data_IF_391813695590
#
_entry.id   IF_391813695590
#
_cell.length_a   1.000
_cell.length_b   1.000
_cell.length_c   1.000
_cell.angle_alpha   90.00
_cell.angle_beta   90.00
_cell.angle_gamma   90.00
#
_symmetry.space_group_name_H-M   'P 1'
#
loop_
_entity.id
_entity.type
_entity.pdbx_description
1 polymer ?
#
# COMPACT_ATOMS: atom_id res chain seq x y z
N UNK A 1 -11.40 -40.31 15.21
CA UNK A 1 -12.04 -38.91 15.63
C UNK A 1 -11.27 -37.88 15.92
N UNK A 2 -9.96 -37.77 16.59
CA UNK A 2 -9.10 -36.07 16.82
C UNK A 2 -8.93 -35.31 15.46
N UNK A 3 -8.36 -36.60 14.68
CA UNK A 3 -8.06 -36.09 13.52
C UNK A 3 -8.44 -35.42 12.37
N UNK A 4 -10.18 -35.76 12.46
CA UNK A 4 -10.91 -34.99 12.07
C UNK A 4 -11.16 -33.54 12.73
N UNK A 5 -11.26 -33.54 13.79
CA UNK A 5 -11.60 -31.79 14.39
C UNK A 5 -10.26 -31.06 14.30
N UNK A 6 -8.72 -31.90 14.13
CA UNK A 6 -7.67 -31.01 13.45
C UNK A 6 -7.73 -30.31 12.41
N UNK A 7 -8.04 -31.20 11.58
CA UNK A 7 -8.71 -31.11 9.86
C UNK A 7 -9.30 -29.87 9.60
N UNK A 8 -10.49 -29.83 10.47
CA UNK A 8 -11.76 -29.08 10.88
C UNK A 8 -11.18 -27.62 10.87
N UNK A 9 -10.49 -27.49 11.90
CA UNK A 9 -10.23 -26.37 12.48
C UNK A 9 -8.97 -25.23 11.94
N UNK A 10 -8.18 -26.47 11.19
CA UNK A 10 -7.07 -25.98 10.17
C UNK A 10 -7.74 -25.59 8.96
N UNK A 11 -9.18 -25.80 8.76
CA UNK A 11 -9.57 -25.51 7.51
C UNK A 11 -10.15 -24.19 7.71
N UNK A 12 -10.48 -24.29 8.81
CA UNK A 12 -11.55 -23.38 9.05
C UNK A 12 -10.28 -22.10 9.24
N UNK A 13 -9.34 -22.41 10.02
CA UNK A 13 -8.29 -20.68 10.21
C UNK A 13 -7.68 -20.71 8.95
N UNK A 14 -7.72 -21.87 7.72
CA UNK A 14 -6.83 -21.42 6.56
C UNK A 14 -7.90 -20.30 5.67
N UNK A 15 -9.44 -20.91 5.78
CA UNK A 15 -10.57 -20.12 5.08
C UNK A 15 -10.69 -18.88 6.09
N UNK A 16 -10.26 -18.56 7.39
CA UNK A 16 -10.31 -17.41 7.96
C UNK A 16 -9.44 -16.51 7.27
N UNK A 17 -8.11 -16.94 7.37
CA UNK A 17 -6.70 -15.97 6.42
C UNK A 17 -7.15 -15.73 5.35
N UNK A 18 -8.16 -16.58 4.40
CA UNK A 18 -8.79 -15.89 2.87
C UNK A 18 -10.05 -15.05 3.11
N UNK A 19 -10.47 -14.94 4.53
CA UNK A 19 -11.42 -14.01 4.41
C UNK A 19 -11.14 -12.93 4.77
N UNK A 20 -10.07 -12.34 5.39
CA UNK A 20 -9.75 -11.41 5.89
C UNK A 20 -8.59 -10.95 4.61
N UNK A 21 -9.24 -10.90 3.39
CA UNK A 21 -8.76 -10.32 2.69
C UNK A 21 -9.58 -8.59 2.73
N UNK A 22 -8.65 -7.72 3.67
CA UNK A 22 -9.07 -6.67 4.19
C UNK A 22 -9.30 -6.17 2.73
N UNK A 23 -10.25 -5.78 2.00
CA UNK A 23 -10.48 -4.76 0.92
C UNK A 23 -10.02 -3.46 1.34
N UNK A 24 -8.93 -3.38 1.77
CA UNK A 24 -8.36 -2.29 1.82
C UNK A 24 -8.35 -1.14 0.74
N UNK A 25 -9.46 -0.39 0.95
CA UNK A 25 -9.25 0.93 -0.11
C UNK A 25 -8.78 2.10 0.07
N UNK A 26 -7.88 2.07 -0.18
CA UNK A 26 -6.63 3.46 -0.34
C UNK A 26 -7.85 4.83 -0.03
N UNK A 27 -7.66 5.77 0.79
CA UNK A 27 -8.28 6.62 0.94
C UNK A 27 -7.86 7.71 -0.48
N UNK A 28 -8.89 8.05 -1.36
CA UNK A 28 -8.69 8.83 -2.42
C UNK A 28 -8.78 8.07 -3.52
N UNK A 29 -8.86 6.61 -3.55
CA UNK A 29 -8.70 5.38 -4.66
C UNK A 29 -9.41 6.16 -5.81
N UNK A 30 -11.12 5.75 -5.89
CA UNK A 30 -11.94 6.40 -6.67
C UNK A 30 -11.46 7.85 -7.40
N UNK A 31 -11.06 8.75 -6.90
CA UNK A 31 -10.21 10.02 -7.61
C UNK A 31 -9.06 9.39 -8.24
N UNK A 32 -8.01 8.75 -7.96
CA UNK A 32 -6.83 8.29 -8.67
C UNK A 32 -6.72 7.48 -9.20
N UNK A 33 -8.00 6.51 -9.36
CA UNK A 33 -8.01 5.74 -10.50
C UNK A 33 -8.79 6.52 -11.50
N UNK A 34 -9.72 7.63 -11.64
CA UNK A 34 -10.39 8.03 -12.78
C UNK A 34 -9.50 9.28 -12.73
N UNK A 35 -8.33 9.98 -11.98
CA UNK A 35 -7.23 10.61 -12.58
C UNK A 35 -6.41 10.04 -13.47
N UNK A 36 -5.38 8.62 -13.45
CA UNK A 36 -5.11 7.93 -14.07
C UNK A 36 -5.13 7.12 -15.41
N UNK A 37 -6.83 7.27 -15.03
CA UNK A 37 -7.05 6.10 -15.96
C UNK A 37 -7.06 4.79 -15.96
N UNK A 38 -7.09 3.99 -14.59
CA UNK A 38 -6.96 2.67 -14.53
C UNK A 38 -8.15 2.02 -14.06
N UNK A 39 -8.37 0.96 -13.92
CA UNK A 39 -9.69 0.31 -13.54
C UNK A 39 -8.81 -0.17 -11.40
N UNK A 40 -9.91 -0.60 -10.74
CA UNK A 40 -9.57 -1.09 -9.65
C UNK A 40 -8.87 -2.63 -10.07
N UNK A 41 -9.39 -3.42 -11.27
CA UNK A 41 -8.72 -4.84 -11.28
C UNK A 41 -7.25 -4.25 -11.97
N UNK A 42 -6.83 -3.33 -12.59
CA UNK A 42 -5.61 -2.94 -12.83
C UNK A 42 -4.44 -2.76 -12.10
N UNK A 43 -4.92 -2.32 -11.19
CA UNK A 43 -3.83 -1.91 -9.72
C UNK A 43 -3.57 -3.76 -9.20
N UNK A 44 -4.89 -4.59 -8.97
CA UNK A 44 -4.84 -5.80 -8.33
C UNK A 44 -4.18 -6.73 -9.03
N UNK A 45 -4.08 -6.96 -10.34
CA UNK A 45 -3.30 -7.76 -11.15
C UNK A 45 -1.84 -7.12 -10.62
N UNK A 46 -1.03 -8.71 -10.15
CA UNK A 46 0.01 -8.46 -10.21
C UNK A 46 0.77 -9.50 -10.99
N UNK A 47 1.89 -9.69 -11.88
CA UNK A 47 2.30 -8.33 -12.45
C UNK A 47 1.22 -7.58 -13.19
N UNK A 48 1.56 -6.12 -13.10
CA UNK A 48 0.43 -5.37 -13.63
C UNK A 48 1.37 -5.13 -14.81
N UNK A 49 0.16 -5.32 -16.13
CA UNK A 49 0.39 -4.82 -17.57
C UNK A 49 1.14 -3.51 -17.51
N UNK A 50 1.07 -2.48 -16.97
CA UNK A 50 1.29 -1.10 -17.16
C UNK A 50 1.81 -0.80 -15.18
N UNK A 51 3.28 -1.19 -15.01
CA UNK A 51 4.00 -0.15 -14.04
C UNK A 51 4.00 1.26 -14.08
N UNK A 52 3.58 2.14 -14.78
CA UNK A 52 3.89 3.67 -14.55
C UNK A 52 2.51 3.48 -14.23
N UNK A 53 1.63 3.26 -15.01
CA UNK A 53 0.33 3.77 -14.22
C UNK A 53 -0.13 3.07 -12.85
N UNK A 54 0.40 2.02 -12.45
CA UNK A 54 0.34 2.13 -10.93
C UNK A 54 1.69 2.37 -9.94
N UNK A 55 2.94 3.49 -11.06
CA UNK A 55 3.35 4.24 -9.96
C UNK A 55 2.78 5.51 -9.87
N UNK A 56 2.19 6.26 -10.94
CA UNK A 56 0.87 7.25 -10.83
C UNK A 56 -0.02 7.13 -10.17
N UNK A 57 -0.87 5.89 -10.00
CA UNK A 57 -1.69 6.10 -9.10
C UNK A 57 -1.47 6.25 -7.55
N UNK A 58 -0.38 5.17 -7.13
CA UNK A 58 -0.03 5.79 -6.11
C UNK A 58 0.88 6.62 -5.70
N UNK A 59 1.58 7.71 -6.21
CA UNK A 59 2.07 9.16 -6.87
C UNK A 59 0.29 9.88 -6.18
N UNK A 60 -0.46 9.96 -7.29
CA UNK A 60 -1.96 10.51 -6.92
C UNK A 60 -2.20 10.20 -5.19
N UNK A 61 -2.24 8.67 -4.78
CA UNK A 61 -2.91 8.93 -3.05
C UNK A 61 -1.99 9.43 -2.25
N UNK A 62 -1.00 9.12 -2.67
CA UNK A 62 0.24 10.24 -1.37
C UNK A 62 0.48 11.54 -1.59
N UNK A 63 0.62 11.91 -2.84
CA UNK A 63 -0.18 13.76 -3.14
C UNK A 63 -1.39 14.41 -2.55
N UNK A 64 -2.59 13.82 -2.45
CA UNK A 64 -3.56 13.67 -1.68
C UNK A 64 -4.28 13.49 -0.15
N UNK A 65 -3.21 12.67 0.16
CA UNK A 65 -3.29 12.02 1.29
C UNK A 65 -1.83 12.95 1.94
N UNK A 66 -1.42 14.05 1.50
CA UNK A 66 -0.33 14.76 2.22
C UNK A 66 1.12 14.24 2.35
N UNK A 67 1.16 13.05 2.46
CA UNK A 67 2.57 12.14 2.59
C UNK A 67 3.36 12.59 1.31
N UNK A 68 2.89 13.29 0.08
CA UNK A 68 3.75 13.60 -0.55
C UNK A 68 3.35 15.38 -0.91
N UNK A 69 3.95 16.10 -1.01
CA UNK A 69 3.53 17.51 -1.79
C UNK A 69 3.45 17.54 -2.75
N UNK A 70 2.59 18.66 -3.27
CA UNK A 70 2.51 19.25 -4.85
C UNK A 70 4.10 19.47 -5.33
N UNK A 71 5.00 19.49 -4.23
CA UNK A 71 6.47 20.56 -5.05
C UNK A 71 7.61 18.61 -4.68
N UNK A 72 6.84 17.71 -4.62
CA UNK A 72 7.41 16.38 -4.41
C UNK A 72 8.21 15.72 -3.19
N UNK A 73 7.91 16.75 -2.13
CA UNK A 73 8.48 16.80 -0.43
C UNK A 73 7.53 15.66 0.01
N UNK A 74 8.34 14.69 0.58
CA UNK A 74 7.99 13.62 1.21
C UNK A 74 7.87 13.91 3.21
N UNK A 75 6.65 13.63 3.11
CA UNK A 75 6.10 14.07 4.43
C UNK A 75 5.80 12.52 5.27
N UNK A 76 6.91 11.95 5.77
CA UNK A 76 6.62 10.26 6.19
C UNK A 76 5.77 10.52 7.87
N UNK A 77 5.37 11.70 8.79
CA UNK A 77 4.43 11.72 9.37
C UNK A 77 3.24 11.55 8.84
N UNK A 78 2.94 11.67 7.77
CA UNK A 78 1.69 11.49 7.52
C UNK A 78 1.00 10.61 7.29
N UNK A 79 1.89 9.18 7.18
CA UNK A 79 1.32 7.63 6.24
C UNK A 79 0.38 7.51 7.56
N UNK A 80 0.33 7.77 8.55
CA UNK A 80 -0.70 7.04 9.46
C UNK A 80 -2.16 7.32 8.96
N UNK A 81 -2.61 9.04 8.23
CA UNK A 81 -3.69 10.25 8.05
C UNK A 81 -4.09 8.88 6.56
N UNK A 82 -2.63 8.89 5.58
CA UNK A 82 -2.95 8.27 4.71
C UNK A 82 -3.41 7.01 4.39
N UNK A 83 -2.97 5.90 5.50
CA UNK A 83 -3.09 4.63 5.94
C UNK A 83 -3.89 4.65 7.24
N UNK A 84 -5.26 5.26 7.53
CA UNK A 84 -5.57 5.03 8.80
C UNK A 84 -6.32 3.17 9.37
N UNK A 85 -6.54 2.91 8.45
CA UNK A 85 -7.00 1.61 8.48
C UNK A 85 -5.85 0.25 8.89
N UNK A 86 -4.55 0.79 8.34
CA UNK A 86 -3.60 -0.44 7.97
C UNK A 86 -2.77 0.35 9.09
N UNK A 87 -2.50 1.05 9.15
CA UNK A 87 -0.86 1.52 10.27
C UNK A 87 -1.15 0.73 11.64
N UNK A 88 -2.95 1.71 11.97
CA UNK A 88 -2.70 0.62 13.58
C UNK A 88 -2.83 -0.97 13.61
N UNK A 89 -2.91 -1.63 12.74
CA UNK A 89 -2.75 -2.95 12.77
C UNK A 89 -1.38 -3.40 12.76
N UNK A 90 -0.22 -2.59 11.94
CA UNK A 90 0.91 -2.93 11.82
C UNK A 90 2.04 -2.91 12.60
N UNK A 91 2.50 -3.47 13.17
CA UNK A 91 3.76 -3.40 13.95
C UNK A 91 4.28 -2.10 13.90
N UNK A 92 4.93 -1.17 15.33
CA UNK A 92 5.35 0.00 15.28
C UNK A 92 6.87 0.07 14.43
N UNK A 93 7.43 -1.38 14.82
CA UNK A 93 8.54 -1.29 14.22
C UNK A 93 8.72 -1.28 12.48
N UNK A 94 7.77 -1.91 12.01
CA UNK A 94 7.39 -1.65 10.39
C UNK A 94 7.11 -0.58 10.35
N UNK A 95 5.84 0.27 10.56
CA UNK A 95 5.34 1.38 10.48
C UNK A 95 6.84 2.70 10.52
N UNK A 96 7.87 2.18 11.96
CA UNK A 96 8.94 3.02 11.84
C UNK A 96 10.19 2.91 10.98
N UNK A 97 10.28 1.57 10.43
CA UNK A 97 10.61 1.30 9.05
C UNK A 97 10.61 2.22 7.89
N UNK A 98 9.34 1.85 7.10
CA UNK A 98 8.56 2.42 6.46
C UNK A 98 8.61 4.12 6.92
N UNK A 99 8.43 4.75 7.24
CA UNK A 99 8.82 6.14 7.83
C UNK A 99 9.85 6.22 7.46
N UNK A 100 11.36 5.68 8.05
CA UNK A 100 12.54 6.18 7.87
C UNK A 100 12.79 5.84 6.20
N UNK A 101 12.27 4.60 6.05
CA UNK A 101 12.27 4.61 4.50
C UNK A 101 12.08 6.21 3.37
N UNK A 102 10.95 6.29 3.88
CA UNK A 102 10.07 7.39 3.10
C UNK A 102 10.94 9.26 3.06
N UNK A 103 11.52 9.07 4.41
CA UNK A 103 12.51 10.46 4.70
C UNK A 103 13.76 9.92 4.06
N UNK A 104 14.21 9.17 3.54
CA UNK A 104 15.88 8.65 2.90
C UNK A 104 15.32 9.04 1.54
N UNK A 105 14.22 8.69 0.62
CA UNK A 105 13.81 8.60 -1.15
C UNK A 105 14.27 9.99 -1.62
N UNK A 106 13.92 11.48 -0.99
CA UNK A 106 14.01 12.11 -1.57
C UNK A 106 12.81 12.65 -1.86
N UNK A 107 13.21 13.33 -3.00
CA UNK A 107 11.39 14.12 -3.70
C UNK A 107 11.04 13.29 -4.81
N UNK A 108 9.51 12.99 -4.89
CA UNK A 108 8.93 12.17 -5.52
C UNK A 108 8.66 13.41 -6.68
N UNK A 109 8.47 13.68 -7.38
CA UNK A 109 7.99 14.69 -8.77
C UNK A 109 7.41 14.00 -9.86
N UNK A 110 7.82 12.66 -10.02
CA UNK A 110 7.20 11.85 -11.76
C UNK A 110 6.45 10.64 -10.57
N UNK A 111 5.89 10.22 -11.67
CA UNK A 111 5.42 8.74 -11.48
C UNK A 111 6.61 7.92 -11.41
N UNK A 112 7.54 7.98 -11.86
CA UNK A 112 8.84 6.98 -11.89
C UNK A 112 9.73 6.63 -10.36
N UNK A 113 9.26 8.29 -9.71
CA UNK A 113 9.83 8.79 -8.65
C UNK A 113 9.44 7.72 -7.46
N UNK A 114 8.13 6.91 -7.72
CA UNK A 114 7.58 5.80 -6.59
C UNK A 114 8.50 4.82 -6.85
N UNK A 115 9.27 4.37 -7.33
CA UNK A 115 10.08 3.16 -7.38
C UNK A 115 11.17 3.13 -6.44
N UNK A 116 11.26 4.22 -6.10
CA UNK A 116 12.37 5.34 -5.06
C UNK A 116 11.87 4.38 -4.17
N UNK A 117 10.52 4.32 -3.14
CA UNK A 117 9.90 4.12 -2.18
C UNK A 117 9.66 2.32 -1.93
N UNK A 118 9.53 2.00 -3.08
CA UNK A 118 9.78 0.13 -3.06
C UNK A 118 11.21 -0.08 -3.28
N UNK A 119 12.03 0.39 -3.59
CA UNK A 119 13.49 0.24 -3.71
C UNK A 119 13.91 0.44 -2.29
N UNK A 120 13.31 1.26 -1.33
CA UNK A 120 13.65 1.67 -0.03
C UNK A 120 13.17 0.33 1.10
N UNK A 121 12.20 0.04 0.53
CA UNK A 121 11.44 -1.24 1.47
C UNK A 121 12.17 -2.51 0.77
N UNK A 122 12.94 -2.45 -0.29
CA UNK A 122 13.21 -3.93 -0.47
C UNK A 122 14.97 -4.20 -0.06
N UNK A 123 15.66 -3.18 0.67
CA UNK A 123 17.01 -3.21 1.02
C UNK A 123 16.92 -3.95 2.53
N UNK A 124 15.87 -4.68 2.84
CA UNK A 124 16.08 -5.57 4.10
C UNK A 124 15.91 -7.26 4.04
#
# INVERSE_FOLDING_TARGET
MVKFVVYIVVAVLIACVCCTTLEYKPAKMAECLSEVGVTEDDIKEIPSNDKNKIACFWKCIMEKTGVVSADGVVHPDKVEIAFPEVAPKLPAAVLNEFKTCLGTVGNINSCEDVQKIRSCLKND
#
